data_IF_705177186643
#
_entry.id   IF_705177186643
#
_cell.length_a   1.000
_cell.length_b   1.000
_cell.length_c   1.000
_cell.angle_alpha   90.00
_cell.angle_beta   90.00
_cell.angle_gamma   90.00
#
_symmetry.space_group_name_H-M   'P 1'
#
loop_
_entity.id
_entity.type
_entity.pdbx_description
1 polymer ?
#
# COMPACT_ATOMS: atom_id res chain seq x y z
N UNK A 1 29.48 18.30 -18.53
CA UNK A 1 28.95 17.69 -17.31
C UNK A 1 30.05 16.97 -16.18
N UNK A 2 30.57 17.74 -15.25
CA UNK A 2 31.74 17.81 -14.56
C UNK A 2 31.14 16.23 -13.78
N UNK A 3 32.34 15.10 -13.61
CA UNK A 3 31.75 13.93 -13.22
C UNK A 3 33.09 14.60 -11.45
N UNK A 4 32.17 14.55 -10.48
CA UNK A 4 33.00 14.91 -9.08
C UNK A 4 33.31 13.57 -8.85
N UNK A 5 34.80 13.09 -8.81
CA UNK A 5 35.09 12.28 -8.67
C UNK A 5 36.06 12.05 -6.88
N UNK A 6 35.61 11.51 -6.38
CA UNK A 6 35.93 11.72 -4.87
C UNK A 6 37.49 12.06 -4.55
N UNK A 7 38.24 13.08 -4.41
CA UNK A 7 39.89 12.99 -4.24
C UNK A 7 40.29 12.52 -3.17
N UNK A 8 39.81 12.32 -2.03
CA UNK A 8 40.45 12.29 -0.95
C UNK A 8 39.56 10.73 0.13
N UNK A 9 40.08 10.04 0.90
CA UNK A 9 39.52 9.07 1.79
C UNK A 9 38.32 9.33 2.45
N UNK A 10 38.27 10.72 2.91
CA UNK A 10 36.87 11.12 3.77
C UNK A 10 35.83 11.46 2.60
N UNK A 11 36.40 12.23 1.53
CA UNK A 11 35.23 12.00 -0.02
C UNK A 11 34.73 10.53 -0.50
N UNK A 12 35.30 9.69 -0.30
CA UNK A 12 34.78 8.12 -0.54
C UNK A 12 34.12 7.55 0.53
N UNK A 13 34.21 8.33 1.82
CA UNK A 13 34.00 8.09 2.80
C UNK A 13 32.27 8.14 3.36
N UNK A 14 32.35 9.21 2.84
CA UNK A 14 30.87 10.04 2.86
C UNK A 14 29.99 9.54 1.00
N UNK A 15 30.65 9.92 0.70
CA UNK A 15 30.09 8.70 -1.08
C UNK A 15 29.60 7.83 -0.39
N UNK A 16 29.92 6.87 0.45
CA UNK A 16 29.61 5.73 0.56
C UNK A 16 28.36 5.24 1.45
N UNK A 17 28.47 6.41 3.18
CA UNK A 17 27.49 6.57 3.71
C UNK A 17 26.29 7.50 2.92
N UNK A 18 26.14 8.15 2.12
CA UNK A 18 24.91 8.67 1.00
C UNK A 18 24.42 7.39 0.20
N UNK A 19 25.40 6.90 -0.50
CA UNK A 19 25.10 5.80 -1.41
C UNK A 19 23.75 4.39 -0.30
N UNK A 20 24.93 4.00 0.46
CA UNK A 20 24.09 2.99 1.48
C UNK A 20 22.94 4.26 2.30
N UNK A 21 22.34 5.01 2.34
CA UNK A 21 21.39 5.45 2.58
C UNK A 21 20.65 5.51 1.62
N UNK A 22 20.72 5.73 0.50
CA UNK A 22 19.73 5.73 -0.49
C UNK A 22 19.78 4.48 -0.94
N UNK A 23 20.18 3.40 -0.43
CA UNK A 23 20.34 1.89 -0.47
C UNK A 23 18.63 1.65 0.29
N UNK A 24 19.43 1.84 1.46
CA UNK A 24 18.63 1.47 2.60
C UNK A 24 17.29 2.20 2.55
N UNK A 25 16.96 3.36 2.05
CA UNK A 25 15.68 4.19 1.75
C UNK A 25 14.79 3.46 0.51
N UNK A 26 15.15 3.03 -0.10
CA UNK A 26 14.86 1.94 -1.46
C UNK A 26 14.38 1.30 -1.10
N UNK A 27 14.94 0.40 -0.02
CA UNK A 27 14.61 -0.73 -0.22
C UNK A 27 13.62 -0.91 1.09
N UNK A 28 13.44 0.06 1.97
CA UNK A 28 12.64 0.51 2.90
C UNK A 28 11.13 0.76 2.33
N UNK A 29 11.60 2.04 1.56
CA UNK A 29 10.22 1.73 0.29
C UNK A 29 9.71 0.80 -0.08
N UNK A 30 10.31 0.40 -0.98
CA UNK A 30 10.01 -1.05 -1.64
C UNK A 30 9.79 -1.81 -0.92
N UNK A 31 9.51 -1.90 0.55
CA UNK A 31 9.22 -3.33 1.55
C UNK A 31 7.73 -2.68 1.83
N UNK A 32 7.84 -1.12 2.06
CA UNK A 32 6.70 -0.82 2.65
C UNK A 32 5.33 -0.82 0.99
N UNK A 33 6.10 -0.79 0.06
CA UNK A 33 5.19 -0.81 -1.11
C UNK A 33 4.18 -2.48 -1.37
N UNK A 34 5.10 -3.27 -0.03
CA UNK A 34 4.72 -4.88 -0.60
C UNK A 34 3.63 -5.38 0.63
N UNK A 35 3.64 -4.23 1.62
CA UNK A 35 2.47 -4.61 3.13
C UNK A 35 1.64 -3.44 2.55
N UNK A 36 0.46 -4.16 1.59
CA UNK A 36 -0.82 -3.81 0.95
C UNK A 36 -1.95 -4.45 1.95
N UNK A 37 -2.88 -3.72 2.49
CA UNK A 37 -3.58 -4.45 3.07
C UNK A 37 -4.69 -5.48 2.06
N UNK A 38 -4.90 -6.41 2.15
CA UNK A 38 -5.65 -7.97 1.39
C UNK A 38 -6.85 -7.73 2.54
N UNK A 39 -7.90 -7.95 1.30
CA UNK A 39 -9.28 -8.55 1.60
C UNK A 39 -9.28 -9.76 1.57
N UNK A 40 -9.79 -10.50 2.80
CA UNK A 40 -9.85 -11.72 3.33
C UNK A 40 -10.56 -12.92 3.47
N UNK A 41 -11.90 -11.92 3.27
CA UNK A 41 -13.60 -11.89 3.37
C UNK A 41 -14.38 -11.17 2.88
N UNK A 42 -15.32 -11.50 2.24
CA UNK A 42 -16.13 -10.96 1.79
C UNK A 42 -17.71 -11.36 1.91
N UNK A 43 -18.77 -10.38 2.47
CA UNK A 43 -20.03 -10.94 3.44
C UNK A 43 -20.98 -10.29 2.14
N UNK A 44 -22.40 -10.47 1.42
CA UNK A 44 -22.25 -11.84 1.52
C UNK A 44 -21.52 -12.85 0.60
N UNK A 45 -21.19 -13.92 0.77
CA UNK A 45 -20.25 -14.25 -0.88
C UNK A 45 -21.09 -14.03 -1.81
N UNK A 46 -20.15 -14.36 -2.79
CA UNK A 46 -20.45 -14.40 -4.41
C UNK A 46 -21.76 -15.25 -4.82
N UNK A 47 -22.43 -15.03 -5.56
CA UNK A 47 -23.66 -15.92 -6.08
C UNK A 47 -24.44 -16.09 -5.04
N UNK A 48 -24.61 -15.39 -3.76
CA UNK A 48 -25.56 -15.71 -2.50
C UNK A 48 -27.03 -16.07 -2.89
N UNK A 49 -27.87 -16.46 -2.71
CA UNK A 49 -29.27 -16.36 -2.92
C UNK A 49 -29.78 -16.34 -1.50
N UNK A 50 -31.50 -16.09 -2.23
CA UNK A 50 -31.81 -15.85 -0.62
C UNK A 50 -31.67 -14.74 0.76
N UNK A 51 -30.82 -13.71 0.26
CA UNK A 51 -30.00 -12.67 0.97
C UNK A 51 -31.66 -12.08 1.63
N UNK A 52 -31.36 -11.25 2.69
CA UNK A 52 -32.12 -10.39 3.03
C UNK A 52 -31.87 -9.32 2.42
N UNK A 53 -32.61 -8.24 1.85
CA UNK A 53 -32.69 -6.80 1.10
C UNK A 53 -32.20 -5.82 2.53
N UNK A 54 -31.94 -6.01 3.49
CA UNK A 54 -31.50 -5.36 4.56
C UNK A 54 -29.97 -5.90 5.05
N UNK A 55 -29.40 -6.92 4.04
CA UNK A 55 -28.02 -7.26 4.67
C UNK A 55 -27.12 -6.63 4.22
N UNK A 56 -26.08 -6.27 5.19
CA UNK A 56 -24.78 -5.17 4.75
C UNK A 56 -23.76 -6.03 3.63
N UNK A 57 -22.93 -4.99 3.57
CA UNK A 57 -21.68 -5.50 2.82
C UNK A 57 -20.65 -5.20 3.39
N UNK A 58 -19.94 -6.44 4.49
CA UNK A 58 -18.73 -6.15 4.64
C UNK A 58 -17.71 -7.08 3.98
N UNK A 59 -16.44 -5.94 3.90
CA UNK A 59 -15.42 -6.29 3.90
C UNK A 59 -14.04 -6.72 4.94
N UNK A 60 -13.74 -7.57 5.16
CA UNK A 60 -12.88 -7.90 6.25
C UNK A 60 -11.49 -8.48 5.99
N UNK A 61 -10.73 -7.46 5.91
CA UNK A 61 -9.28 -7.27 5.69
C UNK A 61 -7.99 -8.21 6.77
N UNK A 62 -7.13 -8.53 6.26
CA UNK A 62 -5.64 -9.05 7.30
C UNK A 62 -5.81 -8.62 8.46
N UNK A 63 -5.39 -7.02 7.97
CA UNK A 63 -4.73 -6.00 8.81
C UNK A 63 -5.76 -4.81 9.34
N UNK A 64 -5.75 -4.39 10.71
CA UNK A 64 -6.41 -2.90 10.80
C UNK A 64 -6.11 -1.93 9.65
N UNK A 65 -7.43 -1.47 9.17
CA UNK A 65 -7.50 -0.33 8.13
C UNK A 65 -7.09 0.86 9.07
N UNK A 66 -6.78 1.85 8.70
CA UNK A 66 -6.80 3.36 9.08
C UNK A 66 -8.27 3.77 8.69
N UNK A 67 -8.70 4.22 8.43
CA UNK A 67 -10.26 5.16 8.37
C UNK A 67 -9.08 6.32 7.54
N UNK A 68 -9.60 5.61 6.31
CA UNK A 68 -9.08 6.85 5.19
C UNK A 68 -10.63 7.27 4.99
N UNK A 69 -10.78 8.78 5.01
CA UNK A 69 -11.60 9.75 4.90
C UNK A 69 -11.93 9.26 3.04
N UNK A 70 -11.07 8.72 2.45
CA UNK A 70 -10.92 8.73 0.82
C UNK A 70 -11.48 7.00 0.96
N UNK A 71 -12.83 7.03 0.40
CA UNK A 71 -13.42 6.06 0.31
C UNK A 71 -12.51 5.47 -1.01
N UNK A 72 -12.11 4.36 -0.52
CA UNK A 72 -11.18 3.25 -1.38
C UNK A 72 -13.06 2.81 -2.36
N UNK A 73 -12.34 3.58 -3.74
CA UNK A 73 -13.56 3.18 -4.59
C UNK A 73 -14.13 2.03 -4.59
N UNK A 74 -15.58 2.06 -3.86
CA UNK A 74 -16.42 1.34 -3.82
C UNK A 74 -17.46 0.85 -5.23
N UNK A 75 -17.39 0.11 -6.45
CA UNK A 75 -17.90 0.21 -7.32
C UNK A 75 -19.29 -0.78 -7.23
N UNK A 76 -20.20 -0.61 -6.85
CA UNK A 76 -21.60 -1.45 -6.51
C UNK A 76 -22.64 -1.20 -8.32
N UNK A 77 -22.52 -2.46 -8.92
CA UNK A 77 -23.49 -2.76 -9.59
C UNK A 77 -24.71 -3.69 -9.57
N UNK A 78 -25.95 -3.09 -9.82
CA UNK A 78 -26.18 -2.21 -10.14
C UNK A 78 -25.78 -1.29 -9.53
N UNK A 79 -25.62 0.22 -9.68
CA UNK A 79 -25.78 1.92 -8.95
C UNK A 79 -26.16 1.55 -8.45
N UNK A 80 -26.19 2.09 -6.71
CA UNK A 80 -27.44 2.33 -5.88
C UNK A 80 -26.74 3.77 -5.09
N UNK A 81 -27.89 4.20 -4.86
CA UNK A 81 -27.18 5.61 -4.27
C UNK A 81 -27.30 5.15 -2.73
N UNK A 82 -26.31 5.83 -1.81
CA UNK A 82 -25.68 5.62 -0.33
C UNK A 82 -26.06 6.20 0.20
#
# INVERSE_FOLDING_TARGET
>A
MATILPRSRFDRLVLYTILGSLIALTLLIWRGDQIGVQAIAVSPPHDAQGISTHTQIEVHFDQPVAQVDDVAGLTLTPPVDG
#
